data_IF_239319276881
#
_entry.id   IF_239319276881
#
_cell.length_a   1.000
_cell.length_b   1.000
_cell.length_c   1.000
_cell.angle_alpha   90.00
_cell.angle_beta   90.00
_cell.angle_gamma   90.00
#
_symmetry.space_group_name_H-M   'P 1'
#
loop_
_entity.id
_entity.type
_entity.pdbx_description
1 polymer ?
#
# COMPACT_ATOMS: atom_id res chain seq x y z
N UNK A 1 5.29 -16.68 -9.85
CA UNK A 1 5.18 -16.15 -8.50
C UNK A 1 4.62 -15.57 -7.70
N UNK A 2 5.06 -15.74 -5.95
CA UNK A 2 4.39 -15.53 -5.27
C UNK A 2 3.63 -14.26 -4.83
N UNK A 3 2.29 -13.62 -5.00
CA UNK A 3 1.91 -12.40 -4.74
C UNK A 3 2.70 -12.63 -2.94
N UNK A 4 3.32 -11.25 -3.03
CA UNK A 4 3.78 -10.72 -1.78
C UNK A 4 2.63 -9.65 -1.41
N UNK A 5 1.91 -10.33 0.32
CA UNK A 5 0.92 -9.13 1.14
C UNK A 5 1.57 -8.46 1.88
N UNK A 6 1.40 -6.89 1.83
CA UNK A 6 1.87 -6.09 3.13
C UNK A 6 1.24 -6.26 3.97
N UNK A 7 1.44 -5.98 5.28
CA UNK A 7 0.83 -5.83 6.19
C UNK A 7 0.55 -4.57 7.09
N UNK A 8 0.10 -3.73 6.94
CA UNK A 8 1.03 -2.64 7.98
C UNK A 8 -0.32 -1.74 8.99
N UNK A 9 -0.11 -2.54 10.28
CA UNK A 9 -0.37 -2.30 11.56
C UNK A 9 -0.34 -0.76 11.68
N UNK A 10 -1.07 -0.25 10.80
CA UNK A 10 -1.18 1.82 11.44
C UNK A 10 -2.54 1.97 10.82
N UNK A 11 -3.38 2.89 10.92
CA UNK A 11 -4.24 3.65 10.75
C UNK A 11 -3.69 4.40 9.66
N UNK A 12 -3.91 4.45 7.89
CA UNK A 12 -3.78 4.84 7.10
C UNK A 12 -4.87 5.34 6.02
N UNK A 13 -6.09 5.47 6.82
CA UNK A 13 -7.45 6.61 5.85
C UNK A 13 -6.86 7.60 5.89
N UNK A 14 -6.44 8.42 6.65
CA UNK A 14 -6.01 9.78 6.70
C UNK A 14 -5.38 10.35 5.48
N UNK A 15 -5.07 9.19 4.91
CA UNK A 15 -4.18 9.23 3.32
C UNK A 15 -5.01 8.08 2.32
N UNK A 16 -5.74 7.51 2.41
CA UNK A 16 -6.19 6.75 1.59
C UNK A 16 -7.69 7.52 0.84
N UNK A 17 -7.93 7.87 -0.86
CA UNK A 17 -8.56 8.37 -1.24
C UNK A 17 -9.30 7.23 -1.86
N UNK A 18 -10.59 7.13 -1.27
CA UNK A 18 -11.37 6.52 -1.40
C UNK A 18 -12.40 6.44 -3.10
N UNK A 19 -11.98 7.49 -3.73
CA UNK A 19 -12.60 7.96 -5.25
C UNK A 19 -11.37 6.62 -6.07
N UNK A 20 -10.08 6.78 -6.03
CA UNK A 20 -9.18 6.10 -6.78
C UNK A 20 -8.43 4.98 -6.29
N UNK A 21 -8.87 4.54 -5.15
CA UNK A 21 -8.51 3.40 -4.15
C UNK A 21 -6.75 3.59 -4.28
N UNK A 22 -6.44 4.89 -4.06
CA UNK A 22 -5.12 5.23 -3.76
C UNK A 22 -4.54 5.64 -2.20
N UNK A 23 -3.51 5.39 -1.87
CA UNK A 23 -2.94 5.93 -0.25
C UNK A 23 -2.11 6.82 -0.94
N UNK A 24 -1.75 8.44 -0.87
CA UNK A 24 -1.10 9.74 -0.66
C UNK A 24 0.02 9.25 0.29
N UNK A 25 1.14 8.61 -0.70
CA UNK A 25 2.63 8.40 0.67
C UNK A 25 3.61 9.73 0.36
N UNK A 26 2.86 10.69 -0.33
CA UNK A 26 3.85 11.64 -0.58
C UNK A 26 3.57 12.92 0.33
N UNK A 27 2.37 12.68 0.73
CA UNK A 27 1.72 13.49 1.79
C UNK A 27 3.35 13.89 3.03
N UNK A 28 3.82 15.23 3.18
CA UNK A 28 4.03 15.64 4.23
C UNK A 28 4.76 14.94 5.70
N UNK A 29 3.18 14.81 6.38
CA UNK A 29 3.15 13.88 7.60
C UNK A 29 3.06 12.43 7.30
N UNK A 30 3.29 11.84 6.18
CA UNK A 30 2.88 10.62 5.85
C UNK A 30 4.12 9.82 6.76
N UNK A 31 4.08 8.62 7.38
CA UNK A 31 5.30 8.07 8.20
C UNK A 31 6.18 7.21 6.96
N UNK A 32 7.48 8.22 7.52
CA UNK A 32 8.82 7.56 6.33
C UNK A 32 8.56 6.20 6.48
N UNK A 33 8.79 5.37 7.82
CA UNK A 33 8.90 3.60 7.67
C UNK A 33 7.78 3.19 6.83
N UNK A 34 6.85 3.60 6.97
CA UNK A 34 5.49 2.98 5.94
C UNK A 34 5.97 3.42 4.52
N UNK A 35 6.18 4.20 4.48
CA UNK A 35 6.03 5.06 3.38
C UNK A 35 6.86 3.79 2.22
N UNK A 36 8.25 3.81 2.94
CA UNK A 36 9.76 3.01 2.20
C UNK A 36 9.35 1.42 2.49
N UNK A 37 8.37 0.85 2.85
CA UNK A 37 8.04 0.14 3.24
C UNK A 37 6.89 -0.20 1.65
N UNK A 38 5.84 0.77 1.60
CA UNK A 38 4.96 0.40 0.48
C UNK A 38 5.79 0.83 -1.40
N UNK A 39 7.02 1.37 -0.90
CA UNK A 39 7.79 1.58 -2.23
C UNK A 39 8.20 0.28 -2.43
N UNK A 40 9.28 -0.19 -1.76
CA UNK A 40 9.81 -1.57 -1.68
C UNK A 40 9.04 -2.75 -2.10
N UNK A 41 7.33 -2.64 -1.84
CA UNK A 41 7.12 -3.76 -2.74
C UNK A 41 6.38 -3.29 -4.16
N UNK A 42 6.55 -1.70 -4.35
CA UNK A 42 6.49 -1.30 -5.59
C UNK A 42 4.86 -1.35 -5.97
N UNK A 43 4.10 -1.58 -7.55
CA UNK A 43 2.91 -1.94 -7.55
C UNK A 43 2.33 -2.26 -6.69
N UNK A 44 1.17 -2.00 -6.25
CA UNK A 44 0.57 -2.61 -5.20
C UNK A 44 -1.19 -2.01 -5.75
N UNK A 45 -1.87 -3.13 -5.48
CA UNK A 45 -3.37 -2.81 -5.02
C UNK A 45 -4.07 -2.82 -3.52
N UNK A 46 -5.01 -2.33 -3.22
CA UNK A 46 -5.57 -2.30 -1.76
C UNK A 46 -6.49 -3.17 -1.26
N UNK A 47 -6.25 -4.53 -0.63
CA UNK A 47 -7.10 -5.87 -0.60
C UNK A 47 -7.79 -5.47 0.66
N UNK A 48 -7.71 -4.78 1.92
CA UNK A 48 -7.89 -4.27 3.09
C UNK A 48 -7.25 -2.98 4.03
N UNK A 49 -8.55 -1.92 3.54
CA UNK A 49 -7.73 -1.07 4.92
C UNK A 49 -8.81 -0.64 6.24
N UNK A 50 -8.52 -0.40 7.70
CA UNK A 50 -9.27 0.28 8.45
C UNK A 50 -8.48 1.20 9.34
N UNK A 51 -8.94 1.55 10.61
CA UNK A 51 -8.02 2.10 11.03
C UNK A 51 -6.98 1.49 12.16
N UNK A 52 -6.97 -0.03 11.71
CA UNK A 52 -6.18 -0.60 12.86
C UNK A 52 -5.00 -1.48 11.62
N UNK A 53 -5.38 -1.76 10.90
CA UNK A 53 -4.54 -1.96 9.47
C UNK A 53 -4.99 -1.53 8.22
N UNK A 54 -4.44 -2.04 7.18
CA UNK A 54 -3.60 -1.68 5.92
C UNK A 54 -3.49 -2.89 5.34
N UNK A 55 -3.66 -3.67 3.99
CA UNK A 55 -2.96 -4.98 3.45
C UNK A 55 -3.28 -4.59 2.53
N UNK A 56 -1.95 -4.63 1.66
CA UNK A 56 -1.53 -3.72 0.17
C UNK A 56 -1.25 -5.47 -0.28
N UNK A 57 -1.56 -5.37 -1.77
CA UNK A 57 -0.99 -6.85 -2.25
C UNK A 57 -0.09 -6.21 -3.75
N UNK A 58 1.18 -6.86 -3.42
CA UNK A 58 2.05 -6.91 -4.44
C UNK A 58 1.35 -7.11 -5.65
N UNK A 59 1.29 -6.19 -7.03
CA UNK A 59 0.95 -6.40 -8.45
C UNK A 59 2.12 -7.10 -9.26
N UNK A 60 2.07 -8.40 -9.21
CA UNK A 60 3.38 -9.36 -9.92
C UNK A 60 3.14 -8.93 -11.65
N UNK A 61 3.80 -8.07 -11.97
CA UNK A 61 3.80 -7.83 -13.38
C UNK A 61 4.51 -9.02 -13.91
N UNK A 62 3.16 -9.79 -14.07
CA UNK A 62 3.76 -11.26 -15.28
C UNK A 62 4.47 -10.70 -16.41
N UNK A 63 5.95 -10.95 -16.26
CA UNK A 63 6.64 -10.39 -17.85
C UNK A 63 6.47 -11.67 -18.65
N UNK A 64 5.13 -11.02 -19.67
CA UNK A 64 4.56 -11.80 -20.73
C UNK A 64 5.97 -11.57 -21.41
N UNK A 65 6.64 -12.05 -21.68
CA UNK A 65 7.94 -12.09 -22.77
C UNK A 65 8.49 -13.15 -22.77
#
# INVERSE_FOLDING_TARGET
MKSRILVIKKNLLPWYNELDDHIDIDHSDFPRLVREQIEAIGEYTIVFITRFETRLKQISKSKNT
#
